data_IF_505799689850
#
_entry.id   IF_505799689850
#
_cell.length_a   1.000
_cell.length_b   1.000
_cell.length_c   1.000
_cell.angle_alpha   90.00
_cell.angle_beta   90.00
_cell.angle_gamma   90.00
#
_symmetry.space_group_name_H-M   'P 1'
#
loop_
_entity.id
_entity.type
_entity.pdbx_description
1 polymer ?
#
# COMPACT_ATOMS: atom_id res chain seq x y z
N UNK A 1 -5.52 26.76 32.70
CA UNK A 1 -5.14 26.98 31.68
C UNK A 1 -6.05 26.95 30.22
N UNK A 2 -6.46 28.37 29.95
CA UNK A 2 -7.76 28.67 28.85
C UNK A 2 -6.29 28.84 27.24
N UNK A 3 -6.53 27.55 26.67
CA UNK A 3 -5.71 27.48 25.76
C UNK A 3 -6.76 28.16 24.88
N UNK A 4 -6.66 29.17 24.20
CA UNK A 4 -7.20 30.24 23.41
C UNK A 4 -8.00 29.43 22.16
N UNK A 5 -9.38 29.45 22.20
CA UNK A 5 -10.21 28.86 20.98
C UNK A 5 -9.27 28.56 19.78
N UNK A 6 -8.79 29.97 19.32
CA UNK A 6 -8.37 30.46 17.83
C UNK A 6 -6.59 29.48 18.12
N UNK A 7 -6.60 29.30 19.28
CA UNK A 7 -5.08 28.42 18.94
C UNK A 7 -5.75 26.90 18.66
N UNK A 8 -6.27 26.37 19.30
CA UNK A 8 -7.44 25.19 18.80
C UNK A 8 -7.71 24.82 17.61
N UNK A 9 -8.83 26.15 16.94
CA UNK A 9 -8.89 25.88 15.40
C UNK A 9 -7.90 26.22 14.59
N UNK A 10 -6.65 27.05 15.21
CA UNK A 10 -5.53 26.78 13.86
C UNK A 10 -5.07 25.72 13.83
N UNK A 11 -4.15 24.73 15.22
CA UNK A 11 -3.89 23.30 14.66
C UNK A 11 -4.60 23.00 14.37
N UNK A 12 -5.58 22.56 15.11
CA UNK A 12 -6.66 21.81 13.84
C UNK A 12 -6.91 22.03 12.42
N UNK A 13 -6.90 23.03 11.78
CA UNK A 13 -6.72 23.08 10.10
C UNK A 13 -5.36 22.82 9.88
N UNK A 14 -4.56 22.98 10.88
CA UNK A 14 -3.50 22.48 10.09
C UNK A 14 -3.10 21.19 10.58
N UNK A 15 -3.10 20.28 11.08
CA UNK A 15 -3.15 19.22 11.02
C UNK A 15 -4.27 18.29 9.71
N UNK A 16 -5.53 18.77 9.76
CA UNK A 16 -6.44 18.38 8.68
C UNK A 16 -5.74 18.70 7.20
N UNK A 17 -4.96 19.64 6.68
CA UNK A 17 -4.46 19.54 5.82
C UNK A 17 -3.14 19.42 5.47
N UNK A 18 -2.46 19.00 6.23
CA UNK A 18 -1.76 17.87 6.21
C UNK A 18 -1.82 16.41 6.56
N UNK A 19 -2.69 15.96 6.96
CA UNK A 19 -3.91 14.67 6.79
C UNK A 19 -4.00 14.39 5.80
N UNK A 20 -4.54 15.07 5.22
CA UNK A 20 -5.16 15.19 3.62
C UNK A 20 -4.45 15.45 2.60
N UNK A 21 -3.11 15.77 2.99
CA UNK A 21 -2.13 15.70 1.82
C UNK A 21 -1.56 14.37 1.53
N UNK A 22 -1.23 13.59 3.28
CA UNK A 22 -0.57 12.54 3.06
C UNK A 22 -1.69 11.66 2.28
N UNK A 23 -2.85 11.81 2.85
CA UNK A 23 -3.86 10.70 2.45
C UNK A 23 -3.61 10.88 0.57
N UNK A 24 -3.57 12.24 0.25
CA UNK A 24 -3.72 11.76 -1.57
C UNK A 24 -2.53 10.97 -2.34
N UNK A 25 -1.49 11.28 -1.28
CA UNK A 25 0.04 10.75 -1.82
C UNK A 25 -0.88 9.28 -2.28
N UNK A 26 -1.17 8.78 -1.22
CA UNK A 26 -1.55 6.96 -0.97
C UNK A 26 -2.61 6.39 -2.05
N UNK A 27 -3.06 7.88 -2.03
CA UNK A 27 -4.67 7.23 -3.62
C UNK A 27 -3.92 7.23 -4.72
N UNK A 28 -3.12 8.28 -4.74
CA UNK A 28 -2.92 8.83 -6.37
C UNK A 28 -2.14 7.20 -7.06
N UNK A 29 -1.01 6.99 -5.99
CA UNK A 29 0.23 6.29 -6.37
C UNK A 29 -0.13 4.26 -7.28
N UNK A 30 -1.58 3.79 -6.90
CA UNK A 30 -2.33 2.89 -6.97
C UNK A 30 -2.67 3.05 -7.88
N UNK A 31 -3.74 4.30 -8.35
CA UNK A 31 -4.54 4.68 -9.69
C UNK A 31 -3.76 4.76 -10.71
N UNK A 32 -2.74 5.27 -10.68
CA UNK A 32 -1.23 5.23 -11.70
C UNK A 32 -1.20 3.79 -11.82
N UNK A 33 -0.57 2.91 -10.91
CA UNK A 33 0.47 1.43 -11.36
C UNK A 33 -0.60 0.20 -11.44
N UNK A 34 -2.16 0.64 -11.28
CA UNK A 34 -3.04 -0.62 -11.66
C UNK A 34 -3.83 -0.46 -13.26
N UNK A 35 -3.95 -0.82 -13.91
CA UNK A 35 -4.58 -0.80 -15.17
C UNK A 35 -6.37 -0.93 -14.33
N UNK A 36 -6.89 -0.07 -15.80
CA UNK A 36 -7.78 0.81 -14.85
C UNK A 36 -9.24 -0.04 -15.02
N UNK A 37 -8.70 -1.70 -15.62
CA UNK A 37 -10.13 -2.65 -14.81
C UNK A 37 -9.95 -3.27 -13.71
N UNK A 38 -9.69 -3.19 -13.23
CA UNK A 38 -8.92 -3.59 -11.72
C UNK A 38 -8.57 -2.95 -10.39
N UNK A 39 -8.61 -1.80 -10.88
CA UNK A 39 -8.65 -0.54 -10.09
C UNK A 39 -9.83 -0.33 -8.80
N UNK A 40 -10.86 -0.43 -8.84
CA UNK A 40 -12.44 -0.43 -7.93
C UNK A 40 -12.09 -1.88 -7.19
N UNK A 41 -11.78 -3.05 -8.04
CA UNK A 41 -11.84 -4.23 -7.11
C UNK A 41 -10.67 -3.85 -5.76
N UNK A 42 -9.02 -4.33 -6.52
CA UNK A 42 -8.09 -3.50 -5.88
C UNK A 42 -8.60 -2.97 -4.68
N UNK A 43 -8.60 -1.34 -4.59
CA UNK A 43 -9.14 -0.31 -3.84
C UNK A 43 -10.76 -0.90 -2.87
N UNK A 44 -11.05 -1.35 -3.03
CA UNK A 44 -12.25 -2.11 -2.67
C UNK A 44 -11.86 -3.19 -1.61
N UNK A 45 -11.04 -4.02 -1.71
CA UNK A 45 -10.13 -5.25 -0.95
C UNK A 45 -9.30 -4.20 -0.08
N UNK A 46 -8.49 -3.36 -0.48
CA UNK A 46 -7.78 -2.85 0.55
C UNK A 46 -8.30 -2.64 1.46
N UNK A 47 -9.27 -1.32 0.92
CA UNK A 47 -10.16 -0.77 2.13
C UNK A 47 -11.11 -1.63 3.13
N UNK A 48 -11.95 -2.51 2.63
CA UNK A 48 -12.21 -3.55 3.53
C UNK A 48 -10.96 -4.32 4.08
N UNK A 49 -10.42 -4.88 3.92
CA UNK A 49 -9.42 -4.94 4.76
C UNK A 49 -8.71 -4.56 6.15
N UNK A 50 -8.47 -2.82 5.95
CA UNK A 50 -8.32 -1.82 6.92
C UNK A 50 -9.59 -1.93 7.56
N UNK A 51 -10.97 -1.75 7.05
CA UNK A 51 -12.13 -1.67 8.15
C UNK A 51 -12.41 -3.48 9.13
N UNK A 52 -11.85 -4.08 8.41
CA UNK A 52 -11.53 -5.61 9.35
C UNK A 52 -10.59 -5.39 10.00
N UNK A 53 -9.67 -5.34 9.72
CA UNK A 53 -8.53 -4.99 10.95
C UNK A 53 -8.70 -3.83 11.76
N UNK A 54 -9.08 -3.06 11.80
CA UNK A 54 -9.57 -1.89 13.03
C UNK A 54 -10.62 -2.49 13.36
N UNK A 55 -11.95 -2.87 12.88
CA UNK A 55 -12.96 -3.34 13.83
C UNK A 55 -12.47 -4.54 14.87
N UNK A 56 -11.75 -5.68 14.15
CA UNK A 56 -11.06 -6.55 15.22
C UNK A 56 -10.25 -6.04 16.04
N UNK A 57 -9.55 -5.00 16.02
CA UNK A 57 -8.44 -4.45 16.82
C UNK A 57 -9.22 -3.59 18.20
N UNK A 58 -10.64 -3.40 17.86
CA UNK A 58 -11.37 -2.07 18.63
C UNK A 58 -11.82 -3.40 19.73
N UNK A 59 -12.17 -4.58 19.40
CA UNK A 59 -12.85 -5.46 19.98
C UNK A 59 -11.67 -6.56 21.07
N UNK A 60 -10.78 -6.73 20.42
CA UNK A 60 -9.82 -7.63 20.74
C UNK A 60 -8.87 -7.04 21.65
N UNK A 61 -8.86 -5.45 21.56
CA UNK A 61 -7.83 -4.46 22.51
C UNK A 61 -8.42 -4.43 23.69
N UNK A 62 -10.10 -4.23 24.10
CA UNK A 62 -10.33 -3.98 25.20
C UNK A 62 -10.77 -5.32 25.69
N UNK A 63 -10.63 -6.42 25.11
CA UNK A 63 -11.08 -7.29 25.90
C UNK A 63 -9.32 -8.17 26.60
N UNK A 64 -8.23 -7.70 25.58
CA UNK A 64 -7.25 -8.34 26.58
C UNK A 64 -6.55 -7.15 27.55
N UNK A 65 -6.73 -6.04 27.35
CA UNK A 65 -6.60 -4.88 28.68
C UNK A 65 -7.49 -5.78 30.06
N UNK A 66 -9.42 -6.37 29.54
CA UNK A 66 -9.55 -6.40 30.88
C UNK A 66 -9.60 -8.09 31.45
N UNK A 67 -8.75 -9.15 30.98
CA UNK A 67 -8.35 -10.35 31.09
C UNK A 67 -6.87 -10.33 31.80
N UNK A 68 -6.07 -9.62 31.00
CA UNK A 68 -4.51 -9.91 30.96
C UNK A 68 -3.85 -8.59 31.64
N UNK A 69 -4.32 -7.47 31.47
CA UNK A 69 -4.04 -6.26 32.40
C UNK A 69 -2.91 -5.16 31.36
N UNK A 70 -2.81 -4.02 31.45
CA UNK A 70 -1.97 -3.18 30.71
C UNK A 70 -0.85 -4.00 30.13
N UNK A 71 0.33 -3.98 30.70
CA UNK A 71 1.52 -4.29 30.57
C UNK A 71 1.47 -5.42 29.55
N UNK A 72 0.78 -6.64 29.41
CA UNK A 72 0.37 -7.64 29.01
C UNK A 72 -0.13 -7.04 27.46
N UNK A 73 -1.37 -6.36 27.44
CA UNK A 73 -1.97 -5.90 26.22
C UNK A 73 -0.18 -4.99 25.49
N UNK A 74 0.79 -4.08 25.92
CA UNK A 74 1.52 -3.60 25.39
C UNK A 74 2.29 -4.18 24.60
N UNK A 75 2.53 -5.57 25.45
CA UNK A 75 3.65 -6.32 24.79
C UNK A 75 3.41 -7.12 23.82
N UNK A 76 1.68 -7.74 23.79
CA UNK A 76 0.81 -8.13 22.38
C UNK A 76 0.83 -6.72 21.20
N UNK A 77 0.69 -5.61 21.74
CA UNK A 77 0.48 -4.40 20.75
C UNK A 77 1.97 -4.58 20.03
N UNK A 78 3.13 -4.52 20.88
CA UNK A 78 4.55 -4.59 20.70
C UNK A 78 5.04 -6.04 19.52
N UNK A 79 4.69 -6.25 20.25
CA UNK A 79 4.76 -8.09 19.17
C UNK A 79 4.30 -7.95 17.67
N UNK A 80 3.07 -7.32 17.90
CA UNK A 80 1.88 -7.48 16.62
C UNK A 80 2.72 -6.42 15.69
N UNK A 81 2.97 -5.33 16.40
CA UNK A 81 4.39 -4.40 15.46
C UNK A 81 5.72 -4.44 14.84
N UNK A 82 6.53 -5.57 15.98
CA UNK A 82 7.43 -6.06 15.26
C UNK A 82 7.43 -7.06 14.11
N UNK A 83 6.49 -7.94 14.14
CA UNK A 83 5.49 -8.85 13.09
C UNK A 83 5.68 -8.25 12.18
N UNK A 84 4.89 -7.12 12.20
CA UNK A 84 4.37 -6.00 11.26
C UNK A 84 5.66 -5.45 10.56
N UNK A 85 6.79 -5.13 11.35
CA UNK A 85 7.67 -4.24 11.05
C UNK A 85 8.50 -5.59 10.22
N UNK A 86 8.79 -6.94 10.73
CA UNK A 86 9.57 -8.04 10.47
C UNK A 86 8.97 -8.46 9.42
N UNK A 87 7.75 -8.46 8.36
CA UNK A 87 7.11 -8.55 7.34
C UNK A 87 7.35 -7.96 6.54
N UNK A 88 7.74 -6.78 6.84
CA UNK A 88 7.87 -5.52 6.18
C UNK A 88 9.21 -5.55 5.61
N UNK A 89 10.04 -6.59 6.49
CA UNK A 89 11.62 -6.20 6.18
C UNK A 89 12.01 -7.07 5.65
N UNK A 90 11.11 -8.03 5.38
CA UNK A 90 11.32 -9.57 4.33
C UNK A 90 10.55 -9.21 3.26
N UNK A 91 9.59 -8.71 3.14
CA UNK A 91 8.98 -8.13 1.94
C UNK A 91 9.39 -6.69 1.64
N UNK A 92 10.44 -5.87 1.97
CA UNK A 92 11.18 -5.25 0.90
C UNK A 92 12.21 -5.65 1.47
N UNK A 93 12.43 -6.28 0.03
CA UNK A 93 13.81 -6.41 -0.67
C UNK A 93 14.13 -5.54 -1.48
N UNK A 94 15.49 -5.16 -0.83
CA UNK A 94 16.30 -3.82 -1.31
C UNK A 94 15.65 -3.30 -2.78
N UNK A 95 14.79 -2.24 -2.32
CA UNK A 95 14.48 -1.02 -3.53
C UNK A 95 15.98 -0.57 -3.48
N UNK A 96 16.92 -0.50 -3.75
CA UNK A 96 18.23 -0.12 -3.86
C UNK A 96 19.34 -0.40 -5.25
N UNK A 97 18.42 -0.02 -6.39
CA UNK A 97 18.80 -0.54 -7.51
C UNK A 97 18.17 -0.98 -8.57
N UNK A 98 16.21 -0.65 -8.46
CA UNK A 98 15.57 -1.33 -9.69
C UNK A 98 14.78 0.62 -9.61
N UNK A 99 15.29 0.67 -11.38
CA UNK A 99 14.02 2.11 -11.91
C UNK A 99 12.79 1.14 -12.35
N UNK A 100 12.40 1.73 -11.74
CA UNK A 100 10.66 2.11 -12.58
C UNK A 100 10.26 1.55 -14.03
N UNK A 101 11.33 1.50 -14.90
CA UNK A 101 11.19 0.82 -16.34
C UNK A 101 11.24 -0.43 -15.98
N UNK A 102 11.72 -0.94 -14.79
CA UNK A 102 11.97 -2.32 -15.36
C UNK A 102 10.68 -3.51 -15.28
N UNK A 103 10.05 -3.07 -13.86
CA UNK A 103 8.29 -3.51 -13.45
C UNK A 103 7.42 -3.68 -14.95
N UNK A 104 7.58 -2.27 -14.97
CA UNK A 104 6.61 -2.04 -15.90
C UNK A 104 6.60 -3.32 -17.08
N UNK A 105 7.96 -3.45 -18.08
CA UNK A 105 8.36 -4.22 -18.94
C UNK A 105 7.87 -5.91 -18.62
N UNK A 106 8.07 -6.61 -17.60
CA UNK A 106 7.53 -7.65 -17.78
C UNK A 106 5.70 -8.23 -17.67
N UNK A 107 4.92 -7.03 -17.82
CA UNK A 107 3.75 -7.50 -18.21
C UNK A 107 3.81 -7.58 -19.91
N UNK A 108 4.81 -6.55 -20.35
CA UNK A 108 5.04 -6.21 -21.96
C UNK A 108 5.61 -7.38 -22.58
N UNK A 109 6.52 -8.26 -21.81
CA UNK A 109 7.46 -9.12 -22.61
C UNK A 109 6.77 -10.59 -22.75
N UNK A 110 5.55 -10.42 -22.84
CA UNK A 110 4.67 -11.57 -22.90
C UNK A 110 3.68 -11.46 -24.23
N UNK A 111 3.55 -10.01 -24.42
CA UNK A 111 2.99 -9.71 -25.61
C UNK A 111 4.05 -8.79 -26.95
N UNK A 112 5.26 -8.85 -26.37
CA UNK A 112 6.23 -8.51 -27.42
C UNK A 112 6.69 -10.12 -28.16
N UNK A 113 6.35 -11.42 -27.56
CA UNK A 113 6.42 -12.64 -28.52
C UNK A 113 5.90 -12.77 -29.99
N UNK A 114 4.51 -12.74 -29.84
CA UNK A 114 3.63 -12.34 -31.05
C UNK A 114 3.40 -10.87 -31.83
N UNK A 115 3.97 -9.74 -31.87
CA UNK A 115 4.10 -9.12 -32.77
C UNK A 115 5.73 -9.32 -33.72
N UNK A 116 6.34 -9.95 -33.48
CA UNK A 116 7.39 -9.75 -34.39
C UNK A 116 7.85 -11.42 -34.84
N UNK A 117 6.76 -11.64 -35.80
CA UNK A 117 7.03 -12.72 -36.62
C UNK A 117 6.91 -12.12 -37.74
N UNK A 118 7.79 -10.86 -38.67
CA UNK A 118 7.70 -11.08 -39.57
C UNK A 118 8.87 -10.65 -40.55
N UNK A 119 9.65 -11.94 -40.50
CA UNK A 119 11.22 -11.52 -41.60
C UNK A 119 10.55 -12.53 -43.16
N UNK A 120 10.18 -11.59 -44.06
CA UNK A 120 10.29 -11.20 -45.27
C UNK A 120 11.68 -11.31 -45.67
N UNK A 121 12.27 -12.17 -45.61
CA UNK A 121 13.70 -12.26 -45.77
C UNK A 121 14.07 -13.87 -46.50
N UNK A 122 13.07 -15.06 -47.10
CA UNK A 122 13.81 -15.96 -47.36
C UNK A 122 12.67 -16.29 -48.22
N UNK A 123 12.37 -15.61 -49.29
CA UNK A 123 11.19 -16.03 -50.69
C UNK A 123 11.91 -15.77 -51.95
N UNK A 124 13.43 -14.41 -51.51
CA UNK A 124 13.72 -14.21 -53.29
C UNK A 124 15.29 -15.01 -53.10
N UNK A 125 15.47 -16.21 -52.47
CA UNK A 125 16.29 -17.20 -52.50
C UNK A 125 16.29 -18.34 -52.88
N UNK A 126 15.47 -18.81 -52.99
CA UNK A 126 14.56 -20.18 -53.28
C UNK A 126 13.91 -20.33 -54.65
N UNK A 127 14.46 -20.33 -56.38
CA UNK A 127 13.84 -20.54 -57.50
C UNK A 127 12.94 -20.28 -57.71
#
# INVERSE_FOLDING_TARGET
>A
MDTPFSLILLLFIIYGTFNTAMGAHQWIYPNELFPTHIRGTAMGFITGVTRFASAIGTFVFPFILGTFGLAVSLYICGALLFLGFLISLFMAPETKNMSLAETSAMNKAGNLKESNIPSSENVMLNE
#
